data_IF_944539499325
#
_entry.id   IF_944539499325
#
_cell.length_a   1.000
_cell.length_b   1.000
_cell.length_c   1.000
_cell.angle_alpha   90.00
_cell.angle_beta   90.00
_cell.angle_gamma   90.00
#
_symmetry.space_group_name_H-M   'P 1'
#
loop_
_entity.id
_entity.type
_entity.pdbx_description
1 polymer ?
#
# COMPACT_ATOMS: atom_id res chain seq x y z
N UNK A 1 1.70 -19.14 10.56
CA UNK A 1 2.93 -19.09 11.27
C UNK A 1 4.20 -18.31 10.84
N UNK A 2 4.99 -18.97 9.75
CA UNK A 2 5.95 -18.16 9.36
C UNK A 2 6.18 -16.93 8.72
N UNK A 3 4.98 -16.41 8.37
CA UNK A 3 5.08 -14.84 8.15
C UNK A 3 4.45 -14.05 9.37
N UNK A 4 3.91 -14.51 10.00
CA UNK A 4 3.58 -13.40 11.43
C UNK A 4 4.44 -13.45 12.08
N UNK A 5 5.50 -14.45 12.11
CA UNK A 5 6.61 -14.77 13.21
C UNK A 5 7.79 -14.05 12.46
N UNK A 6 8.14 -14.30 11.32
CA UNK A 6 9.12 -14.18 10.11
C UNK A 6 9.71 -12.45 11.20
N UNK A 7 11.24 -12.44 11.55
CA UNK A 7 11.74 -11.62 11.36
C UNK A 7 12.62 -10.87 10.40
N UNK A 8 11.93 -11.34 8.92
CA UNK A 8 13.06 -10.70 7.89
C UNK A 8 13.28 -9.53 7.73
N UNK A 9 14.21 -9.31 7.45
CA UNK A 9 14.98 -7.87 7.40
C UNK A 9 14.16 -6.95 6.76
N UNK A 10 12.89 -7.05 5.82
CA UNK A 10 12.49 -6.48 5.21
C UNK A 10 10.76 -6.44 5.53
N UNK A 11 10.25 -6.79 6.52
CA UNK A 11 8.92 -6.78 7.15
C UNK A 11 9.01 -6.21 8.83
N UNK A 12 8.40 -4.96 7.97
CA UNK A 12 7.78 -3.99 9.76
C UNK A 12 6.79 -4.18 10.21
N UNK A 13 5.88 -4.83 9.94
CA UNK A 13 4.89 -5.01 10.74
C UNK A 13 3.82 -5.93 9.76
N UNK A 14 3.74 -7.14 10.43
CA UNK A 14 2.30 -7.82 9.82
C UNK A 14 1.12 -8.45 10.74
N UNK A 15 -0.05 -8.52 10.13
CA UNK A 15 -1.52 -9.00 10.76
C UNK A 15 -2.09 -9.60 9.97
N UNK A 16 -2.73 -11.12 10.00
CA UNK A 16 -3.79 -11.81 9.43
C UNK A 16 -5.08 -12.00 10.50
N UNK A 17 -5.74 -11.44 10.48
CA UNK A 17 -7.15 -11.98 11.36
C UNK A 17 -8.10 -12.28 10.62
N UNK A 18 -8.65 -13.28 10.91
CA UNK A 18 -10.13 -14.34 9.93
C UNK A 18 -10.72 -14.71 10.98
N UNK A 19 -11.84 -13.53 10.95
CA UNK A 19 -13.46 -14.05 11.84
C UNK A 19 -14.42 -14.57 11.21
N UNK A 20 -15.14 -15.14 12.06
CA UNK A 20 -16.37 -15.69 11.60
C UNK A 20 -17.73 -15.78 12.35
N UNK A 21 -18.71 -14.48 11.81
CA UNK A 21 -20.02 -13.95 13.12
C UNK A 21 -20.82 -15.06 12.41
N UNK A 22 -21.64 -15.94 13.32
CA UNK A 22 -22.70 -16.26 13.90
C UNK A 22 -23.93 -15.86 13.94
N UNK A 23 -25.38 -15.82 13.46
CA UNK A 23 -26.05 -15.15 14.42
C UNK A 23 -26.63 -15.79 15.37
N UNK A 24 -26.24 -15.50 16.38
CA UNK A 24 -27.53 -16.22 17.64
C UNK A 24 -28.67 -17.21 17.03
N UNK A 25 -29.54 -16.05 17.01
CA UNK A 25 -30.81 -16.94 16.45
C UNK A 25 -30.77 -17.54 16.24
N UNK A 26 -30.06 -18.08 14.94
CA UNK A 26 -29.83 -19.52 14.34
C UNK A 26 -29.11 -20.89 14.89
N UNK A 27 -28.94 -20.46 16.09
CA UNK A 27 -28.73 -21.39 17.50
C UNK A 27 -27.16 -21.19 17.57
N UNK A 28 -26.58 -22.57 18.14
CA UNK A 28 -24.62 -22.46 18.31
C UNK A 28 -24.22 -22.79 17.59
N UNK A 29 -23.07 -22.89 17.22
CA UNK A 29 -21.63 -23.48 16.44
C UNK A 29 -21.21 -24.58 17.50
N UNK A 30 -21.78 -25.81 16.77
CA UNK A 30 -20.50 -26.74 17.50
C UNK A 30 -19.20 -26.05 17.70
N UNK A 31 -18.42 -26.75 19.31
CA UNK A 31 -17.81 -26.38 19.81
C UNK A 31 -16.31 -27.04 19.65
N UNK A 32 -16.28 -28.24 18.54
CA UNK A 32 -15.73 -28.75 17.77
C UNK A 32 -15.10 -28.01 16.53
N UNK A 33 -16.17 -27.81 15.88
CA UNK A 33 -15.74 -26.84 14.50
C UNK A 33 -15.07 -25.15 15.19
N UNK A 34 -15.40 -24.61 16.42
CA UNK A 34 -14.61 -23.63 16.59
C UNK A 34 -12.87 -23.67 17.25
N UNK A 35 -13.14 -24.70 17.85
CA UNK A 35 -11.86 -25.63 18.17
C UNK A 35 -10.59 -25.82 16.94
N UNK A 36 -11.30 -26.20 15.95
CA UNK A 36 -10.54 -26.79 14.50
C UNK A 36 -10.44 -25.37 13.83
N UNK A 37 -11.00 -24.62 13.69
CA UNK A 37 -10.82 -23.02 12.93
C UNK A 37 -9.87 -22.42 13.41
N UNK A 38 -9.56 -22.33 15.16
CA UNK A 38 -8.79 -21.80 15.65
C UNK A 38 -7.30 -22.51 15.66
N UNK A 39 -7.45 -23.74 15.39
CA UNK A 39 -5.83 -24.62 15.59
C UNK A 39 -5.42 -24.51 14.23
N UNK A 40 -6.36 -24.59 12.99
CA UNK A 40 -5.83 -24.85 11.76
C UNK A 40 -5.64 -23.80 10.86
N UNK A 41 -6.67 -22.50 11.40
CA UNK A 41 -6.38 -21.57 10.28
C UNK A 41 -6.49 -20.02 11.68
N UNK A 42 -6.34 -20.31 12.73
CA UNK A 42 -5.92 -19.11 13.57
C UNK A 42 -7.19 -18.28 13.61
N UNK A 43 -7.96 -18.63 13.46
CA UNK A 43 -9.39 -18.33 13.07
C UNK A 43 -10.44 -18.13 14.14
N UNK A 44 -10.85 -16.88 14.36
CA UNK A 44 -12.01 -16.52 15.47
C UNK A 44 -13.63 -17.13 14.97
N UNK A 45 -14.05 -17.76 15.50
CA UNK A 45 -15.47 -17.87 15.58
C UNK A 45 -16.68 -17.61 16.35
N UNK A 46 -16.99 -16.47 16.52
CA UNK A 46 -18.30 -15.94 17.53
C UNK A 46 -19.59 -15.85 16.81
N UNK A 47 -20.74 -16.38 18.22
CA UNK A 47 -21.78 -16.10 17.62
C UNK A 47 -22.57 -14.52 18.40
N UNK A 48 -23.07 -13.68 17.52
CA UNK A 48 -23.03 -12.34 18.24
C UNK A 48 -24.82 -12.25 17.77
N UNK A 49 -25.30 -10.96 18.39
CA UNK A 49 -26.64 -10.60 18.04
C UNK A 49 -25.95 -9.64 16.60
N UNK A 50 -26.69 -9.30 15.31
CA UNK A 50 -26.34 -8.66 14.17
C UNK A 50 -26.81 -7.03 14.40
N UNK A 51 -27.60 -6.99 15.70
CA UNK A 51 -27.88 -5.93 15.48
C UNK A 51 -26.86 -4.95 16.00
N UNK A 52 -25.71 -5.49 17.23
CA UNK A 52 -24.77 -5.08 17.56
C UNK A 52 -23.20 -5.26 16.96
N UNK A 53 -23.12 -5.94 15.83
CA UNK A 53 -21.88 -6.80 15.34
C UNK A 53 -20.96 -5.91 14.77
N UNK A 54 -21.44 -4.61 14.15
CA UNK A 54 -20.31 -4.16 13.89
C UNK A 54 -19.65 -3.44 14.98
N UNK A 55 -19.61 -3.50 16.20
CA UNK A 55 -19.18 -2.94 17.29
C UNK A 55 -18.32 -4.28 17.95
N UNK A 56 -18.55 -5.05 17.64
CA UNK A 56 -18.31 -6.29 18.23
C UNK A 56 -17.01 -6.60 17.14
N UNK A 57 -17.45 -6.65 15.84
CA UNK A 57 -16.10 -6.54 14.79
C UNK A 57 -15.21 -5.58 15.05
N UNK A 58 -15.53 -4.43 15.39
CA UNK A 58 -14.55 -2.94 15.42
C UNK A 58 -13.28 -3.35 16.76
N UNK A 59 -14.41 -3.96 17.58
CA UNK A 59 -13.36 -3.69 18.92
C UNK A 59 -12.84 -5.31 19.30
N UNK A 60 -13.37 -6.52 18.68
CA UNK A 60 -12.46 -7.40 18.47
C UNK A 60 -11.21 -7.33 17.29
N UNK A 61 -11.43 -7.47 16.17
CA UNK A 61 -10.46 -6.92 15.00
C UNK A 61 -9.03 -6.11 15.59
N UNK A 62 -9.68 -5.05 16.25
CA UNK A 62 -8.61 -4.21 16.91
C UNK A 62 -7.63 -4.74 18.01
N UNK A 63 -8.55 -5.51 19.20
CA UNK A 63 -7.84 -6.34 19.89
C UNK A 63 -6.89 -6.92 19.33
N UNK A 64 -7.45 -8.07 18.35
CA UNK A 64 -6.44 -9.36 17.48
C UNK A 64 -5.24 -8.17 17.05
N UNK A 65 -5.69 -7.46 16.00
CA UNK A 65 -4.50 -6.58 15.24
C UNK A 65 -3.19 -5.67 16.10
N UNK A 66 -4.19 -5.76 17.52
CA UNK A 66 -2.84 -4.81 18.12
C UNK A 66 -2.09 -6.00 19.11
N UNK A 67 -2.51 -7.18 19.16
CA UNK A 67 -1.80 -8.36 19.58
C UNK A 67 -0.65 -8.87 18.96
N UNK A 68 -1.74 -9.03 17.36
CA UNK A 68 -0.79 -9.24 16.30
C UNK A 68 0.54 -8.71 15.80
N UNK A 69 0.58 -7.03 15.99
CA UNK A 69 1.28 -6.45 16.10
C UNK A 69 2.10 -6.25 17.04
N UNK A 70 2.15 -6.65 18.17
CA UNK A 70 3.10 -5.87 19.61
C UNK A 70 2.48 -5.02 20.15
N UNK A 71 1.47 -4.26 19.87
CA UNK A 71 1.23 -3.13 19.89
C UNK A 71 1.70 -1.77 18.88
N UNK A 72 2.19 -2.05 17.93
CA UNK A 72 2.44 -0.98 16.88
C UNK A 72 1.24 -0.12 16.42
N UNK A 73 0.34 -1.05 15.87
CA UNK A 73 -1.10 -1.03 15.51
C UNK A 73 -1.87 -1.16 16.77
N UNK A 74 -2.66 0.42 17.02
CA UNK A 74 -3.30 0.80 18.57
C UNK A 74 -4.37 0.30 17.93
N UNK A 75 -5.26 0.85 16.84
CA UNK A 75 -6.92 1.19 16.05
C UNK A 75 -6.59 0.97 14.67
N UNK A 76 -6.87 -0.83 14.55
CA UNK A 76 -7.05 -0.51 13.03
C UNK A 76 -8.48 0.06 12.11
N UNK A 77 -9.21 -0.29 13.00
CA UNK A 77 -11.18 0.54 12.85
C UNK A 77 -11.36 1.30 13.35
N UNK A 78 -10.96 2.64 13.07
CA UNK A 78 -11.11 3.60 13.69
C UNK A 78 -12.96 4.07 13.95
N UNK A 79 -13.53 3.96 12.71
CA UNK A 79 -15.06 3.88 13.02
C UNK A 79 -16.04 2.56 12.48
N UNK A 80 -16.74 2.23 12.93
CA UNK A 80 -18.23 1.29 12.58
C UNK A 80 -18.44 1.22 11.41
N UNK A 81 -17.80 1.79 10.17
CA UNK A 81 -18.32 1.76 8.95
C UNK A 81 -18.27 0.35 8.13
N UNK A 82 -18.20 -0.50 9.00
CA UNK A 82 -18.92 -1.61 8.20
C UNK A 82 -20.01 -1.86 8.39
N UNK A 83 -20.45 -2.44 7.45
CA UNK A 83 -21.94 -3.26 7.63
C UNK A 83 -21.74 -4.84 7.04
N UNK A 84 -22.41 -5.72 8.01
CA UNK A 84 -22.23 -6.89 7.94
C UNK A 84 -23.87 -7.81 8.39
N UNK A 85 -24.17 -8.59 7.11
CA UNK A 85 -25.52 -9.28 7.34
C UNK A 85 -25.11 -10.41 7.16
N UNK A 86 -26.35 -11.06 8.52
CA UNK A 86 -26.26 -12.45 9.04
C UNK A 86 -27.32 -13.27 7.72
N UNK A 87 -27.51 -14.77 8.12
CA UNK A 87 -27.02 -15.41 9.49
C UNK A 87 -25.68 -15.76 9.38
N UNK A 88 -24.89 -15.32 8.74
CA UNK A 88 -23.23 -16.00 8.70
C UNK A 88 -22.32 -14.65 8.21
N UNK A 89 -21.35 -14.52 8.24
CA UNK A 89 -20.82 -13.73 7.53
C UNK A 89 -19.27 -13.39 8.40
N UNK A 90 -18.52 -13.64 7.27
CA UNK A 90 -16.88 -13.83 7.29
C UNK A 90 -16.07 -12.63 7.43
N UNK A 91 -15.14 -12.24 7.89
CA UNK A 91 -13.99 -10.61 7.74
C UNK A 91 -12.69 -11.24 8.08
N UNK A 92 -12.13 -10.82 7.08
CA UNK A 92 -10.55 -10.78 6.92
C UNK A 92 -9.94 -9.87 7.08
N UNK A 93 -9.09 -8.94 8.05
CA UNK A 93 -8.46 -7.93 8.53
C UNK A 93 -6.99 -8.07 7.77
N UNK A 94 -6.29 -7.78 7.19
CA UNK A 94 -4.77 -8.15 6.62
C UNK A 94 -4.30 -6.74 6.69
N UNK A 95 -3.13 -7.01 7.70
CA UNK A 95 -1.98 -5.50 7.10
C UNK A 95 -0.96 -6.27 7.09
N UNK A 96 -0.04 -5.68 5.82
CA UNK A 96 1.40 -5.89 5.62
C UNK A 96 1.84 -4.31 5.41
N UNK A 97 3.30 -4.12 6.30
CA UNK A 97 4.05 -3.36 6.19
C UNK A 97 5.54 -3.91 5.64
N UNK A 98 5.97 -3.24 4.92
CA UNK A 98 7.53 -3.16 4.79
C UNK A 98 8.53 -2.39 5.61
N UNK A 99 9.45 -3.23 5.49
CA UNK A 99 10.89 -2.33 6.45
C UNK A 99 11.37 -1.45 5.18
N UNK A 100 11.93 -0.60 5.62
CA UNK A 100 13.12 0.99 5.00
C UNK A 100 14.37 1.04 5.48
N UNK A 101 14.56 0.21 6.31
CA UNK A 101 15.93 0.67 6.83
C UNK A 101 17.22 1.04 6.13
N UNK A 102 17.50 0.17 5.09
CA UNK A 102 18.16 -0.14 3.97
C UNK A 102 17.95 1.31 3.01
N UNK A 103 16.89 2.04 3.18
CA UNK A 103 16.41 3.23 2.29
C UNK A 103 16.87 4.31 2.47
N UNK A 104 17.22 5.31 1.84
CA UNK A 104 17.69 6.81 1.79
C UNK A 104 15.98 7.67 1.87
N UNK A 105 16.16 8.46 2.58
CA UNK A 105 14.62 9.20 2.82
C UNK A 105 15.60 10.98 2.78
N UNK A 106 16.46 10.66 2.66
CA UNK A 106 17.40 12.36 2.92
C UNK A 106 17.32 13.26 1.77
N UNK A 107 17.22 14.73 1.97
CA UNK A 107 17.77 15.78 0.83
C UNK A 107 16.30 15.37 -0.44
N UNK A 108 17.23 15.08 -1.63
CA UNK A 108 16.33 15.06 -2.85
C UNK A 108 15.72 13.62 -2.91
N UNK A 109 15.89 12.74 -2.18
CA UNK A 109 15.64 11.08 -2.50
C UNK A 109 14.01 10.88 -1.80
N UNK A 110 13.50 11.81 -1.08
CA UNK A 110 12.53 12.14 0.11
C UNK A 110 11.24 12.22 -0.78
N UNK A 111 11.15 12.75 -2.18
CA UNK A 111 10.25 13.12 -2.90
C UNK A 111 10.10 12.66 -4.42
N UNK A 112 9.55 12.20 -5.05
CA UNK A 112 9.13 12.32 -6.75
C UNK A 112 7.90 12.09 -7.18
N UNK A 113 8.13 13.13 -8.57
CA UNK A 113 7.09 13.32 -9.08
C UNK A 113 6.40 12.17 -10.19
N UNK A 114 5.04 12.12 -9.72
CA UNK A 114 4.71 10.81 -10.08
C UNK A 114 3.65 11.17 -11.21
N UNK A 115 3.47 10.61 -12.17
CA UNK A 115 2.84 10.33 -13.83
C UNK A 115 1.98 10.30 -13.60
N UNK A 116 0.41 10.79 -13.70
CA UNK A 116 -0.92 10.40 -13.87
C UNK A 116 -1.30 10.76 -15.23
N UNK A 117 -2.63 10.46 -15.48
CA UNK A 117 -3.54 10.94 -16.62
C UNK A 117 -4.52 10.61 -16.76
N UNK A 118 -4.39 12.18 -16.24
CA UNK A 118 -5.77 12.81 -15.38
C UNK A 118 -7.10 12.48 -17.14
N UNK A 119 -8.09 12.30 -16.51
CA UNK A 119 -9.30 12.89 -17.47
C UNK A 119 -9.85 13.83 -17.81
N UNK A 120 -9.25 15.13 -17.30
CA UNK A 120 -9.59 16.97 -18.08
C UNK A 120 -7.90 17.46 -16.88
N UNK A 121 -8.12 18.48 -17.48
CA UNK A 121 -7.47 19.72 -17.02
C UNK A 121 -6.52 19.54 -15.45
N UNK A 122 -5.83 18.63 -15.12
CA UNK A 122 -5.23 18.29 -13.80
C UNK A 122 -3.70 18.45 -14.23
N UNK A 123 -2.91 18.68 -13.20
CA UNK A 123 -0.69 18.36 -13.57
C UNK A 123 -0.97 16.77 -13.45
N UNK A 124 -0.24 16.82 -14.70
CA UNK A 124 0.23 15.46 -14.98
C UNK A 124 1.49 15.13 -14.18
N UNK A 125 1.52 15.43 -13.40
CA UNK A 125 2.94 15.45 -12.10
C UNK A 125 2.29 15.24 -10.76
N UNK A 126 2.85 14.58 -10.29
CA UNK A 126 1.69 14.68 -8.37
C UNK A 126 3.19 14.34 -7.67
N UNK A 127 3.63 15.58 -6.70
CA UNK A 127 4.72 15.01 -6.18
C UNK A 127 4.48 13.97 -4.96
N UNK A 128 5.00 12.91 -4.92
CA UNK A 128 4.62 11.62 -3.55
C UNK A 128 5.56 11.55 -3.21
N UNK A 129 6.01 11.47 -1.60
CA UNK A 129 7.02 10.76 -1.06
C UNK A 129 7.67 9.77 -1.26
N UNK A 130 8.71 9.64 -1.48
CA UNK A 130 9.53 8.34 -1.85
C UNK A 130 10.81 8.14 -1.03
N UNK A 131 11.01 6.81 -1.45
CA UNK A 131 12.33 5.85 -0.68
C UNK A 131 13.31 5.79 -1.59
N UNK A 132 14.65 5.89 -1.33
CA UNK A 132 15.79 5.38 -2.46
C UNK A 132 16.75 4.27 -1.92
N UNK A 133 16.55 3.20 -2.85
CA UNK A 133 17.51 2.56 -2.39
C UNK A 133 18.74 2.08 -2.73
N UNK A 134 19.64 1.62 -2.84
CA UNK A 134 21.19 1.47 -3.67
C UNK A 134 21.26 0.10 -3.29
N UNK A 135 20.78 -0.46 -2.32
CA UNK A 135 20.95 -2.01 -2.71
C UNK A 135 20.14 -2.97 -1.92
N UNK A 136 19.81 -4.00 -1.66
CA UNK A 136 18.65 -5.18 -0.85
C UNK A 136 17.69 -5.07 -2.17
N UNK A 137 17.82 -5.00 -3.95
CA UNK A 137 17.29 -5.06 -4.60
C UNK A 137 17.69 -5.89 -5.68
N UNK A 138 16.98 -6.54 -6.25
CA UNK A 138 16.96 -7.06 -7.43
C UNK A 138 16.28 -6.39 -8.51
N UNK A 139 16.66 -6.70 -10.14
CA UNK A 139 15.95 -5.67 -10.87
C UNK A 139 16.22 -6.26 -12.56
N UNK A 140 14.92 -6.56 -13.21
CA UNK A 140 14.85 -6.73 -14.45
C UNK A 140 14.14 -6.35 -15.13
N UNK A 141 13.95 -6.56 -17.15
CA UNK A 141 12.88 -6.01 -17.75
C UNK A 141 12.56 -7.58 -18.60
N UNK A 142 11.28 -7.45 -18.63
CA UNK A 142 10.60 -8.51 -19.10
C UNK A 142 10.21 -8.45 -20.47
N UNK A 143 10.65 -8.96 -21.81
CA UNK A 143 10.40 -7.99 -23.18
C UNK A 143 9.61 -8.77 -23.47
N UNK A 144 8.65 -9.99 -22.94
CA UNK A 144 6.99 -10.01 -23.38
C UNK A 144 6.36 -9.86 -23.29
N UNK A 145 6.63 -8.89 -21.94
CA UNK A 145 5.22 -8.17 -21.00
C UNK A 145 5.56 -6.80 -21.32
N UNK A 146 6.72 -6.05 -21.96
CA UNK A 146 6.94 -5.00 -22.09
C UNK A 146 7.11 -3.99 -20.56
N UNK A 147 7.72 -4.63 -19.60
CA UNK A 147 7.80 -4.76 -18.25
C UNK A 147 9.09 -4.60 -17.57
N UNK A 148 9.49 -3.82 -16.69
CA UNK A 148 10.15 -3.47 -15.83
C UNK A 148 9.93 -3.83 -14.52
N UNK A 149 10.74 -4.41 -14.10
CA UNK A 149 10.38 -5.30 -12.54
C UNK A 149 11.46 -5.16 -11.61
N UNK A 150 11.12 -4.73 -10.05
CA UNK A 150 12.25 -4.93 -9.27
C UNK A 150 11.49 -5.82 -7.97
N UNK A 151 12.54 -6.50 -7.22
CA UNK A 151 12.06 -7.28 -6.20
C UNK A 151 13.30 -6.64 -4.80
N UNK A 152 12.53 -7.17 -3.91
CA UNK A 152 12.78 -6.63 -2.55
C UNK A 152 12.71 -7.92 -2.26
N UNK A 153 14.29 -8.15 -1.04
CA UNK A 153 14.16 -9.43 -0.41
C UNK A 153 14.43 -10.60 -1.43
N UNK A 154 15.57 -11.60 -0.59
CA UNK A 154 16.26 -12.67 -1.49
C UNK A 154 15.18 -14.08 -1.82
N UNK A 155 16.17 -14.75 -2.33
CA UNK A 155 15.04 -16.24 -2.82
C UNK A 155 15.13 -16.58 -0.84
N UNK A 156 16.35 -16.65 -0.20
CA UNK A 156 16.69 -17.03 0.93
C UNK A 156 15.38 -16.30 2.19
N UNK A 157 14.86 -14.63 1.90
CA UNK A 157 13.87 -14.83 2.75
C UNK A 157 12.55 -15.24 2.56
N UNK A 158 11.63 -15.52 3.46
CA UNK A 158 10.74 -15.69 3.66
C UNK A 158 9.47 -15.33 2.81
N UNK A 159 9.71 -14.20 2.38
CA UNK A 159 8.73 -13.60 1.80
C UNK A 159 9.69 -12.24 1.34
N UNK A 160 9.05 -12.11 -0.46
CA UNK A 160 9.90 -10.67 -1.43
C UNK A 160 8.46 -9.89 -1.58
N UNK A 161 8.90 -8.75 -1.99
CA UNK A 161 7.92 -7.77 -1.94
C UNK A 161 8.52 -7.53 -4.12
N UNK A 162 7.53 -7.39 -4.73
CA UNK A 162 8.00 -7.88 -6.25
C UNK A 162 6.87 -6.38 -6.51
N UNK A 163 7.66 -5.37 -7.44
CA UNK A 163 7.21 -4.45 -8.07
C UNK A 163 7.24 -4.40 -9.70
N UNK A 164 6.02 -3.95 -10.22
CA UNK A 164 5.93 -4.29 -11.98
C UNK A 164 5.42 -3.04 -12.82
N UNK A 165 6.24 -2.49 -13.24
CA UNK A 165 5.88 -1.18 -13.93
C UNK A 165 6.19 -1.37 -15.66
N UNK A 166 4.96 -0.77 -16.15
CA UNK A 166 4.79 -1.11 -17.42
C UNK A 166 5.87 -0.09 -18.82
N UNK A 167 6.57 -0.80 -19.79
CA UNK A 167 7.47 -0.16 -20.14
C UNK A 167 8.92 0.05 -19.62
N UNK A 168 10.01 0.61 -20.55
CA UNK A 168 11.27 1.30 -19.75
C UNK A 168 10.36 2.50 -19.02
N UNK A 169 11.84 2.87 -18.26
CA UNK A 169 11.94 4.25 -17.33
C UNK A 169 11.66 5.23 -18.46
N UNK A 170 12.01 5.56 -19.38
CA UNK A 170 12.15 6.86 -20.24
C UNK A 170 10.73 6.24 -21.34
N UNK A 171 10.29 5.43 -21.08
CA UNK A 171 9.24 5.64 -21.91
C UNK A 171 7.46 6.22 -21.46
N UNK A 172 6.64 6.89 -22.60
CA UNK A 172 5.80 7.36 -22.06
C UNK A 172 4.47 6.48 -21.94
N UNK A 173 4.13 5.88 -20.86
CA UNK A 173 3.31 4.87 -20.65
C UNK A 173 2.00 5.53 -21.17
N UNK A 174 1.16 4.88 -21.90
CA UNK A 174 -0.24 5.34 -22.15
C UNK A 174 -1.18 5.14 -21.12
N UNK A 175 -2.03 5.41 -21.07
CA UNK A 175 -3.23 5.28 -19.71
C UNK A 175 -3.78 3.73 -20.05
N UNK A 176 -3.72 3.31 -20.91
CA UNK A 176 -4.24 1.79 -21.00
C UNK A 176 -3.31 0.38 -20.80
N UNK A 177 -1.85 1.03 -20.84
CA UNK A 177 -0.56 0.28 -20.43
C UNK A 177 -0.92 -0.93 -19.02
N UNK A 178 -1.37 0.16 -18.47
CA UNK A 178 -1.42 -1.01 -17.25
C UNK A 178 -2.56 -2.21 -16.85
N UNK A 179 -3.71 -1.62 -17.51
CA UNK A 179 -4.47 -2.44 -18.04
C UNK A 179 -3.90 -3.87 -18.49
N UNK A 180 -3.61 -3.29 -19.63
CA UNK A 180 -3.27 -4.26 -20.70
C UNK A 180 -2.15 -5.68 -19.93
N UNK A 181 -0.97 -4.90 -19.00
CA UNK A 181 -0.06 -5.70 -18.23
C UNK A 181 -1.01 -5.97 -17.35
N UNK A 182 -2.24 -6.17 -16.56
CA UNK A 182 -2.61 -6.63 -15.93
C UNK A 182 -3.63 -8.13 -16.38
N UNK A 183 -4.05 -7.57 -17.50
CA UNK A 183 -4.84 -8.54 -18.23
C UNK A 183 -3.81 -9.68 -19.33
N UNK A 184 -2.47 -9.22 -19.57
CA UNK A 184 -1.42 -10.11 -20.15
C UNK A 184 -0.89 -10.95 -18.88
N UNK A 185 -0.71 -10.25 -17.86
CA UNK A 185 -0.50 -10.99 -16.46
C UNK A 185 -1.02 -11.96 -16.03
N UNK A 186 -3.11 -11.82 -15.90
CA UNK A 186 -3.79 -12.94 -15.15
C UNK A 186 -4.13 -13.98 -16.70
N UNK A 187 -4.05 -13.88 -17.62
CA UNK A 187 -3.56 -14.53 -18.60
C UNK A 187 -2.71 -15.17 -19.09
N UNK A 188 -1.86 -15.16 -18.60
CA UNK A 188 -0.33 -15.82 -19.21
C UNK A 188 -0.15 -16.33 -17.70
N UNK A 189 -0.39 -15.99 -16.63
CA UNK A 189 0.29 -16.60 -15.41
C UNK A 189 -0.62 -18.08 -15.17
N UNK A 190 -1.83 -18.15 -15.81
CA UNK A 190 -2.66 -19.65 -15.85
C UNK A 190 -2.44 -20.43 -16.71
N UNK A 191 -1.91 -19.53 -17.83
CA UNK A 191 -1.42 -20.43 -19.12
C UNK A 191 -0.02 -20.96 -19.47
N UNK A 192 0.98 -20.02 -19.17
CA UNK A 192 2.62 -19.88 -19.97
C UNK A 192 3.49 -19.27 -18.81
N UNK A 193 3.51 -19.41 -17.67
CA UNK A 193 4.59 -19.03 -16.53
C UNK A 193 4.65 -17.56 -16.53
N UNK A 194 3.82 -17.25 -16.81
CA UNK A 194 4.47 -15.31 -17.33
C UNK A 194 4.70 -14.95 -15.69
N UNK A 195 4.59 -15.76 -14.60
CA UNK A 195 5.64 -15.26 -13.19
C UNK A 195 6.95 -16.08 -13.24
N UNK A 196 6.88 -16.94 -13.37
CA UNK A 196 8.36 -17.38 -13.52
C UNK A 196 9.23 -16.69 -14.23
N UNK A 197 8.62 -16.43 -15.83
CA UNK A 197 9.54 -15.43 -16.61
C UNK A 197 9.73 -13.78 -15.73
N UNK A 198 9.13 -13.67 -14.98
CA UNK A 198 8.53 -12.27 -14.09
C UNK A 198 10.13 -12.80 -12.86
N UNK A 199 10.54 -13.65 -12.26
CA UNK A 199 10.87 -13.47 -11.66
C UNK A 199 12.47 -14.14 -12.01
N UNK A 200 12.13 -14.84 -13.03
CA UNK A 200 14.16 -15.44 -13.34
C UNK A 200 14.78 -13.98 -14.23
N UNK A 201 13.94 -12.93 -14.64
CA UNK A 201 14.47 -11.75 -15.26
C UNK A 201 15.43 -10.99 -14.57
N UNK A 202 14.98 -11.25 -13.06
CA UNK A 202 15.33 -10.55 -11.84
C UNK A 202 16.63 -10.52 -11.65
N UNK A 203 17.63 -9.70 -11.53
CA UNK A 203 19.28 -9.76 -11.34
C UNK A 203 19.81 -8.58 -10.32
N UNK A 204 20.67 -8.89 -9.61
CA UNK A 204 21.48 -7.97 -9.12
C UNK A 204 21.99 -7.13 -10.03
N UNK A 205 22.02 -5.68 -9.39
CA UNK A 205 21.95 -4.98 -10.17
C UNK A 205 23.26 -3.37 -9.42
N UNK A 206 24.41 -3.63 -9.39
CA UNK A 206 25.28 -3.44 -8.01
C UNK A 206 25.63 -1.60 -9.22
N UNK A 207 25.65 -0.60 -8.42
CA UNK A 207 25.97 0.79 -9.14
C UNK A 207 24.41 0.94 -9.32
N UNK A 208 23.18 0.70 -9.73
CA UNK A 208 21.84 1.18 -9.55
C UNK A 208 21.11 1.67 -8.56
N UNK A 209 20.26 2.75 -8.52
CA UNK A 209 19.56 3.12 -7.47
C UNK A 209 18.02 2.64 -7.98
N UNK A 210 17.43 2.66 -7.12
CA UNK A 210 15.83 2.10 -7.10
C UNK A 210 14.92 3.55 -6.05
N UNK A 211 14.09 4.39 -6.62
CA UNK A 211 13.13 4.94 -6.30
C UNK A 211 12.33 4.42 -6.08
N UNK A 212 11.29 4.20 -4.83
CA UNK A 212 10.11 4.07 -4.67
C UNK A 212 9.06 4.88 -4.04
N UNK A 213 8.23 4.92 -4.51
CA UNK A 213 6.96 5.95 -3.30
C UNK A 213 6.48 5.22 -1.53
N UNK A 214 6.52 5.66 -1.11
CA UNK A 214 6.04 5.38 -0.27
C UNK A 214 4.50 5.82 0.11
N UNK A 215 4.08 4.91 0.16
CA UNK A 215 2.63 4.92 0.13
C UNK A 215 1.64 3.43 0.73
N UNK A 216 0.43 4.29 1.65
CA UNK A 216 -0.68 3.07 2.37
C UNK A 216 -1.73 3.01 1.30
N UNK A 217 -2.00 1.96 0.55
CA UNK A 217 -2.83 1.94 0.51
C UNK A 217 -4.23 0.47 1.43
N UNK A 218 -4.99 0.81 1.46
CA UNK A 218 -6.28 0.64 2.31
C UNK A 218 -7.33 0.00 1.10
N UNK A 219 -8.00 -1.36 1.17
CA UNK A 219 -9.00 -1.76 0.71
C UNK A 219 -9.79 -2.40 1.56
N UNK A 220 -11.35 -2.16 0.97
CA UNK A 220 -12.54 -2.79 1.80
C UNK A 220 -13.34 -3.61 0.57
N UNK A 221 -13.27 -4.49 0.40
CA UNK A 221 -13.98 -5.37 -0.23
C UNK A 221 -14.87 -6.44 0.25
N UNK A 222 -15.97 -6.30 -0.39
CA UNK A 222 -17.24 -6.98 -0.43
C UNK A 222 -17.05 -8.63 -1.24
N UNK A 223 -16.44 -9.26 -0.60
CA UNK A 223 -16.21 -10.59 -1.90
C UNK A 223 -17.07 -11.21 -2.73
N UNK A 224 -18.06 -11.89 -1.20
CA UNK A 224 -19.49 -11.89 -1.58
C UNK A 224 -19.99 -12.21 -3.39
N UNK A 225 -20.40 -11.02 -3.96
CA UNK A 225 -20.82 -10.66 -4.95
C UNK A 225 -19.32 -11.35 -6.60
N UNK A 226 -18.06 -11.35 -5.90
CA UNK A 226 -17.26 -12.36 -6.95
C UNK A 226 -17.27 -13.45 -7.01
N UNK A 227 -17.12 -14.23 -5.61
CA UNK A 227 -17.37 -15.84 -5.03
C UNK A 227 -18.68 -15.95 -6.32
N UNK A 228 -19.47 -15.02 -6.16
CA UNK A 228 -20.93 -15.60 -6.56
C UNK A 228 -20.68 -15.85 -8.14
N UNK A 229 -19.74 -15.00 -8.91
CA UNK A 229 -19.83 -14.91 -10.01
C UNK A 229 -19.04 -15.85 -10.47
N UNK A 230 -18.01 -16.10 -9.65
CA UNK A 230 -16.63 -17.50 -9.73
C UNK A 230 -17.60 -18.85 -9.64
N UNK A 231 -18.62 -19.19 -9.39
CA UNK A 231 -19.64 -20.13 -9.06
C UNK A 231 -19.88 -20.40 -7.57
N UNK A 232 -19.94 -19.73 -6.94
CA UNK A 232 -19.91 -20.14 -5.29
C UNK A 232 -21.60 -19.97 -5.08
N UNK A 233 -22.24 -19.90 -6.00
CA UNK A 233 -23.62 -19.47 -5.46
C UNK A 233 -24.61 -19.87 -4.68
N UNK A 234 -24.42 -21.15 -4.85
CA UNK A 234 -25.16 -22.06 -3.25
C UNK A 234 -25.07 -21.75 -2.03
N UNK A 235 -23.51 -21.19 -1.63
CA UNK A 235 -23.23 -21.00 -0.56
C UNK A 235 -24.00 -19.42 0.57
N UNK A 236 -23.92 -18.75 -0.67
CA UNK A 236 -24.97 -17.49 -0.21
C UNK A 236 -26.81 -17.82 -0.60
N UNK A 237 -27.42 -18.84 -0.72
CA UNK A 237 -28.45 -19.05 -0.60
C UNK A 237 -28.68 -20.23 -0.14
N UNK A 238 -29.96 -19.68 1.10
CA UNK A 238 -30.66 -20.61 2.06
C UNK A 238 -31.27 -21.90 1.47
N UNK A 239 -31.96 -21.90 0.20
CA UNK A 239 -32.26 -23.31 -0.34
C UNK A 239 -31.25 -24.47 -0.63
N UNK A 240 -29.96 -23.91 -0.80
CA UNK A 240 -28.55 -24.78 -1.22
C UNK A 240 -27.38 -24.49 -0.33
N UNK A 241 -27.70 -23.95 0.38
CA UNK A 241 -26.38 -23.97 1.63
C UNK A 241 -26.53 -25.21 2.09
N UNK A 242 -25.61 -26.42 2.23
CA UNK A 242 -25.61 -27.05 3.58
C UNK A 242 -24.26 -27.23 4.75
N UNK A 243 -24.85 -25.92 5.30
CA UNK A 243 -23.58 -25.92 6.54
C UNK A 243 -23.67 -26.49 7.74
N UNK A 244 -24.59 -27.89 7.50
CA UNK A 244 -24.99 -28.76 9.01
C UNK A 244 -23.65 -29.47 9.83
N UNK A 245 -22.24 -29.03 8.86
CA UNK A 245 -20.94 -29.26 9.60
C UNK A 245 -20.63 -28.11 10.91
N UNK A 246 -21.27 -26.37 10.72
CA UNK A 246 -21.06 -25.45 11.42
C UNK A 246 -22.28 -25.75 12.74
N UNK A 247 -23.37 -26.28 12.93
CA UNK A 247 -24.56 -26.02 13.57
C UNK A 247 -24.80 -27.46 13.88
N UNK A 248 -24.89 -28.43 13.55
CA UNK A 248 -25.17 -29.86 13.40
C UNK A 248 -26.50 -29.98 12.32
N UNK A 249 -27.59 -31.00 12.83
CA UNK A 249 -28.51 -31.27 12.29
C UNK A 249 -30.05 -30.91 12.70
N UNK A 250 -29.71 -29.63 13.75
CA UNK A 250 -30.28 -28.71 14.28
C UNK A 250 -31.17 -27.52 13.12
N UNK A 251 -30.31 -27.07 12.56
CA UNK A 251 -30.64 -25.68 11.68
C UNK A 251 -30.60 -25.69 9.72
N UNK A 252 -30.95 -25.38 9.39
CA UNK A 252 -31.16 -25.93 7.77
C UNK A 252 -30.72 -24.43 6.93
N UNK A 253 -31.28 -23.27 7.94
CA UNK A 253 -31.36 -21.73 7.71
C UNK A 253 -29.89 -20.72 7.25
N UNK A 254 -29.16 -22.10 8.06
CA UNK A 254 -27.42 -20.95 7.80
C UNK A 254 -26.90 -20.91 6.46
N UNK A 255 -26.49 -19.72 6.00
CA UNK A 255 -26.05 -19.76 4.65
C UNK A 255 -25.01 -18.08 4.40
N UNK A 256 -23.84 -18.02 4.21
CA UNK A 256 -22.96 -17.32 3.87
C UNK A 256 -23.73 -16.00 3.50
N UNK A 257 -23.72 -14.87 4.07
CA UNK A 257 -24.75 -13.82 3.67
C UNK A 257 -23.14 -12.58 3.17
N UNK A 258 -22.39 -12.67 4.03
CA UNK A 258 -20.80 -11.72 3.53
C UNK A 258 -19.89 -11.97 3.86
N UNK A 259 -18.70 -11.90 2.66
CA UNK A 259 -17.85 -11.70 2.88
C UNK A 259 -16.71 -10.43 3.38
N UNK A 260 -16.27 -10.14 3.91
CA UNK A 260 -15.41 -8.77 3.87
C UNK A 260 -14.45 -9.10 3.89
N UNK A 261 -13.46 -8.32 3.58
CA UNK A 261 -11.83 -8.47 3.28
C UNK A 261 -11.45 -7.09 3.59
N UNK A 262 -10.54 -6.60 4.28
CA UNK A 262 -9.99 -5.28 4.32
C UNK A 262 -8.29 -5.65 4.43
N UNK A 263 -8.16 -4.84 3.23
CA UNK A 263 -6.12 -5.30 3.41
C UNK A 263 -5.69 -3.72 3.37
N UNK A 264 -4.62 -3.99 4.10
CA UNK A 264 -3.60 -2.49 4.27
C UNK A 264 -2.26 -2.84 4.02
N UNK A 265 -1.72 -2.46 2.76
CA UNK A 265 -0.43 -2.50 2.50
C UNK A 265 0.26 -1.16 2.66
N UNK A 266 1.12 -1.28 2.86
CA UNK A 266 2.00 0.27 3.11
C UNK A 266 3.90 -0.22 2.87
N UNK A 267 4.33 0.88 2.45
CA UNK A 267 5.89 1.19 1.90
C UNK A 267 6.11 1.94 3.46
N UNK A 268 7.43 1.32 3.80
CA UNK A 268 7.78 1.89 4.98
C UNK A 268 7.59 2.39 6.27
N UNK A 269 6.65 0.85 6.70
CA UNK A 269 5.51 1.35 7.41
C UNK A 269 6.74 1.50 9.32
N UNK A 270 7.71 1.84 9.06
CA UNK A 270 8.51 2.20 10.78
C UNK A 270 8.20 3.01 11.17
N UNK A 271 7.33 4.48 10.47
CA UNK A 271 6.95 5.43 11.11
C UNK A 271 5.26 5.20 11.08
N UNK A 272 4.62 6.40 11.91
CA UNK A 272 3.02 6.12 11.94
C UNK A 272 2.89 6.67 10.31
N UNK A 273 1.78 5.34 9.76
CA UNK A 273 1.58 6.45 8.76
C UNK A 273 0.64 7.38 8.08
N UNK A 274 1.04 8.57 7.74
CA UNK A 274 0.18 9.51 7.61
C UNK A 274 1.18 10.52 6.89
N UNK A 275 2.19 11.47 7.93
CA UNK A 275 2.89 12.44 7.24
C UNK A 275 3.86 12.20 6.34
N UNK A 276 4.61 11.30 6.18
CA UNK A 276 5.29 10.44 4.83
C UNK A 276 4.81 10.00 4.15
N UNK A 277 3.10 9.45 3.86
CA UNK A 277 2.76 8.43 2.96
C UNK A 277 1.85 8.68 2.34
N UNK A 278 1.58 8.85 0.84
CA UNK A 278 0.63 9.22 -0.11
C UNK A 278 -0.57 7.92 0.36
N UNK A 279 -1.59 8.15 0.67
CA UNK A 279 -3.20 7.12 1.81
C UNK A 279 -3.73 7.01 0.42
N UNK A 280 -4.06 6.04 -0.11
CA UNK A 280 -5.20 5.43 -1.03
C UNK A 280 -6.16 4.76 0.03
N UNK A 281 -7.29 4.79 -0.61
CA UNK A 281 -8.51 3.83 -0.04
C UNK A 281 -9.28 3.59 -1.19
N UNK A 282 -9.32 2.42 -1.30
CA UNK A 282 -10.61 1.63 -2.37
C UNK A 282 -11.66 0.89 -1.19
N UNK A 283 -13.12 1.07 -1.74
CA UNK A 283 -13.30 2.29 -3.01
C UNK A 283 -13.25 3.44 -2.26
N UNK A 284 -13.24 4.45 -3.34
CA UNK A 284 -12.96 5.88 -3.28
C UNK A 284 -13.88 6.60 -2.05
N UNK A 285 -13.49 6.74 -1.03
CA UNK A 285 -14.41 7.41 -0.10
C UNK A 285 -15.33 8.63 -0.92
N UNK A 286 -16.86 8.65 -0.78
CA UNK A 286 -17.69 9.86 -1.07
C UNK A 286 -17.31 10.90 -0.77
N UNK A 287 -16.22 11.72 -2.16
CA UNK A 287 -16.21 13.20 -1.98
C UNK A 287 -16.94 13.83 -1.13
N UNK A 288 -16.76 14.48 0.00
CA UNK A 288 -17.32 15.10 0.71
C UNK A 288 -17.63 16.42 0.12
N UNK A 289 -18.44 17.16 -0.51
CA UNK A 289 -18.98 18.30 -0.86
C UNK A 289 -18.56 19.20 0.12
N UNK A 290 -17.25 19.31 0.10
CA UNK A 290 -17.33 21.09 0.87
C UNK A 290 -18.48 21.70 0.90
N UNK A 291 -19.24 21.81 0.98
CA UNK A 291 -20.60 22.97 0.90
C UNK A 291 -19.43 24.08 1.66
N UNK A 292 -18.93 25.33 0.70
CA UNK A 292 -19.12 26.47 1.06
C UNK A 292 -19.74 27.28 0.88
N UNK A 293 -20.90 26.88 2.20
CA UNK A 293 -21.35 28.10 2.71
C UNK A 293 -20.92 29.27 3.43
N UNK A 294 -20.46 30.18 2.17
CA UNK A 294 -19.91 31.42 2.28
C UNK A 294 -21.58 32.11 2.89
N UNK A 295 -22.01 32.06 4.26
CA UNK A 295 -23.14 32.89 4.65
C UNK A 295 -22.23 33.92 5.46
N UNK A 296 -22.47 34.92 4.62
CA UNK A 296 -22.37 36.38 5.14
C UNK A 296 -23.07 36.19 6.45
N UNK A 297 -22.81 37.21 7.04
CA UNK A 297 -23.00 37.78 8.72
C UNK A 297 -21.70 38.92 9.05
N UNK A 298 -21.86 39.90 9.01
CA UNK A 298 -21.20 41.35 9.09
C UNK A 298 -21.23 41.03 11.15
N UNK A 299 -20.01 41.52 11.69
CA UNK A 299 -20.12 41.91 12.84
C UNK A 299 -18.56 42.46 13.00
N UNK A 300 -17.98 43.91 12.93
CA UNK A 300 -17.15 43.94 13.44
C UNK A 300 -16.75 44.32 14.48
N UNK A 301 -15.23 43.91 15.00
CA UNK A 301 -14.81 44.48 16.37
C UNK A 301 -13.30 44.84 15.83
N UNK A 302 -12.93 45.92 15.54
CA UNK A 302 -11.31 46.13 15.56
C UNK A 302 -10.50 46.07 16.56
N UNK A 303 -9.72 45.37 16.26
CA UNK A 303 -8.28 45.58 16.70
C UNK A 303 -6.96 45.33 15.80
N UNK A 304 -6.45 46.36 15.97
CA UNK A 304 -5.22 47.26 15.45
C UNK A 304 -3.64 46.80 15.08
N UNK A 305 -3.06 46.23 13.93
CA UNK A 305 -1.80 46.55 13.91
C UNK A 305 -1.48 45.79 12.86
N UNK A 306 -1.12 46.87 11.60
CA UNK A 306 -0.72 46.93 10.35
C UNK A 306 0.29 47.94 10.38
N UNK A 307 1.98 46.55 10.36
CA UNK A 307 3.06 46.92 10.09
C UNK A 307 3.37 47.12 8.67
N UNK A 308 3.17 48.18 7.87
CA UNK A 308 3.47 48.58 6.88
C UNK A 308 5.00 48.48 6.75
N UNK A 309 5.56 47.42 5.71
CA UNK A 309 6.64 47.26 5.49
C UNK A 309 7.00 48.01 4.03
N UNK A 310 7.75 49.24 4.52
CA UNK A 310 8.34 49.70 3.34
C UNK A 310 9.52 49.51 2.31
N UNK A 311 9.09 49.68 1.31
CA UNK A 311 10.17 49.07 0.68
C UNK A 311 11.46 50.16 0.21
N UNK A 312 12.65 50.51 0.92
CA UNK A 312 13.46 51.66 0.99
C UNK A 312 14.41 51.75 1.52
N UNK A 313 16.19 51.26 0.90
CA UNK A 313 17.02 51.63 1.56
C UNK A 313 17.47 51.70 2.83
N UNK A 314 17.71 50.36 3.59
CA UNK A 314 18.84 50.85 4.00
C UNK A 314 19.87 49.30 3.81
N UNK A 315 21.49 50.14 3.23
CA UNK A 315 22.07 48.63 3.15
C UNK A 315 23.02 48.38 4.71
N UNK A 316 22.58 47.27 4.46
CA UNK A 316 23.32 46.23 5.85
C UNK A 316 23.83 45.24 4.80
N UNK A 317 24.93 44.97 5.34
CA UNK A 317 26.04 43.85 4.73
C UNK A 317 25.54 42.58 4.69
N UNK A 318 24.79 42.11 3.46
CA UNK A 318 24.88 40.92 3.20
C UNK A 318 25.86 39.26 3.79
N UNK A 319 25.23 39.30 4.91
CA UNK A 319 25.87 37.70 5.19
C UNK A 319 25.45 36.32 4.15
N UNK A 320 26.25 37.04 2.80
CA UNK A 320 26.02 35.69 1.69
C UNK A 320 27.70 35.21 2.01
N UNK A 321 27.45 34.46 3.00
CA UNK A 321 28.96 33.83 3.61
C UNK A 321 28.68 32.29 4.29
N UNK A 322 27.91 31.41 2.97
CA UNK A 322 27.72 30.00 3.23
C UNK A 322 28.10 29.54 1.64
N UNK A 323 29.10 29.46 1.59
CA UNK A 323 30.14 29.19 0.40
C UNK A 323 29.38 27.63 0.63
N UNK A 324 29.58 27.02 -0.33
CA UNK A 324 29.56 25.79 -1.24
C UNK A 324 30.52 25.21 -0.77
N UNK A 325 30.75 24.44 0.50
CA UNK A 325 32.01 23.23 0.73
C UNK A 325 31.52 21.90 -0.13
N UNK A 326 31.56 21.94 -0.51
CA UNK A 326 32.36 20.76 -1.55
C UNK A 326 33.31 20.46 -1.20
N UNK A 327 33.62 18.96 -0.11
CA UNK A 327 34.78 18.68 0.25
C UNK A 327 35.47 18.22 -0.73
N UNK A 328 35.74 18.22 -2.04
CA UNK A 328 36.22 18.10 -3.51
C UNK A 328 37.14 19.00 -4.23
N UNK A 329 36.61 20.56 -3.34
CA UNK A 329 37.38 21.90 -3.83
C UNK A 329 38.30 22.37 -3.12
N UNK A 330 39.50 21.73 -3.85
CA UNK A 330 40.92 22.32 -3.89
C UNK A 330 40.85 23.97 -4.23
N UNK A 331 40.84 24.75 -3.23
CA UNK A 331 40.87 26.38 -3.20
C UNK A 331 42.19 26.89 -3.98
N UNK A 332 43.30 25.75 -4.93
CA UNK A 332 44.19 26.34 -5.18
C UNK A 332 43.70 26.29 -7.03
N UNK A 333 42.42 26.02 -7.38
CA UNK A 333 41.61 25.72 -8.56
C UNK A 333 40.89 27.25 -8.96
N UNK A 334 41.15 27.62 -7.84
CA UNK A 334 39.95 28.97 -8.06
C UNK A 334 40.86 30.13 -8.29
N UNK A 335 42.28 29.90 -7.87
CA UNK A 335 43.77 31.14 -8.75
C UNK A 335 43.10 31.09 -10.27
N UNK A 336 42.88 29.60 -11.23
CA UNK A 336 43.07 29.50 -12.41
C UNK A 336 42.13 30.57 -13.03
N UNK A 337 43.04 30.91 -14.66
CA UNK A 337 41.64 31.68 -15.18
C UNK A 337 40.94 30.12 -15.40
N UNK A 338 39.40 30.93 -16.09
CA UNK A 338 37.97 30.02 -15.87
C UNK A 338 38.54 28.68 -17.06
N UNK A 339 38.85 29.37 -18.01
CA UNK A 339 39.84 28.26 -19.44
C UNK A 339 40.70 26.80 -18.85
N UNK A 340 40.98 27.33 -17.72
CA UNK A 340 42.44 26.65 -17.27
C UNK A 340 41.84 25.61 -16.39
N UNK A 341 40.84 26.03 -15.47
CA UNK A 341 40.19 25.23 -14.53
C UNK A 341 39.82 23.52 -15.42
N UNK A 342 40.15 22.45 -14.23
CA UNK A 342 39.54 21.82 -14.70
C UNK A 342 38.17 21.68 -14.30
N UNK A 343 37.17 21.19 -15.52
CA UNK A 343 36.00 21.14 -15.74
C UNK A 343 36.02 19.83 -14.40
N UNK A 344 35.31 20.12 -13.66
CA UNK A 344 35.54 19.08 -12.64
C UNK A 344 34.27 17.83 -13.33
N UNK A 345 34.84 16.75 -13.57
CA UNK A 345 33.90 15.76 -14.20
C UNK A 345 33.03 15.35 -13.42
N UNK A 346 31.70 15.88 -13.39
CA UNK A 346 30.74 15.35 -12.62
C UNK A 346 30.45 13.97 -12.45
N UNK A 347 30.84 13.24 -11.75
CA UNK A 347 30.66 11.79 -11.71
C UNK A 347 29.34 11.38 -11.96
N UNK A 348 29.44 10.90 -13.08
CA UNK A 348 28.36 10.35 -13.78
C UNK A 348 27.23 9.91 -12.59
N UNK A 349 25.71 10.45 -12.28
CA UNK A 349 25.09 10.00 -11.58
C UNK A 349 24.48 8.53 -11.50
N UNK A 350 24.24 7.81 -10.49
CA UNK A 350 24.46 6.34 -10.58
C UNK A 350 22.88 6.09 -11.16
N UNK A 351 23.12 5.33 -12.39
CA UNK A 351 21.55 4.89 -13.32
C UNK A 351 20.82 4.91 -11.69
N UNK A 352 19.39 5.42 -12.25
CA UNK A 352 18.49 5.17 -11.44
C UNK A 352 16.86 4.68 -11.78
N UNK A 353 16.02 4.09 -11.25
CA UNK A 353 14.81 3.75 -11.79
C UNK A 353 13.90 4.01 -11.14
N UNK A 354 13.26 4.62 -11.51
CA UNK A 354 12.08 5.02 -10.73
C UNK A 354 10.52 4.70 -10.84
N UNK A 355 10.26 3.93 -9.93
CA UNK A 355 8.49 3.89 -10.06
C UNK A 355 7.33 5.07 -9.94
N UNK A 356 7.61 5.88 -11.10
CA UNK A 356 6.93 7.50 -11.51
C UNK A 356 5.66 7.56 -12.41
N UNK A 357 5.28 5.77 -12.33
CA UNK A 357 4.14 5.71 -13.09
C UNK A 357 3.45 4.49 -12.69
N UNK A 358 2.04 4.28 -13.50
CA UNK A 358 1.32 3.46 -12.40
C UNK A 358 2.04 1.80 -12.67
N UNK A 359 2.14 1.41 -11.56
CA UNK A 359 2.25 -0.13 -11.12
C UNK A 359 1.81 -1.21 -10.72
N UNK A 360 2.03 -2.37 -10.83
CA UNK A 360 1.60 -3.27 -10.53
C UNK A 360 2.61 -3.63 -8.66
N UNK A 361 1.88 -3.93 -8.01
CA UNK A 361 3.07 -5.06 -6.82
C UNK A 361 2.16 -5.95 -5.65
N UNK A 362 2.92 -6.66 -5.93
CA UNK A 362 2.77 -8.68 -4.98
C UNK A 362 3.67 -8.39 -3.53
N UNK A 363 3.34 -9.17 -3.24
CA UNK A 363 4.16 -9.81 -1.79
C UNK A 363 3.74 -11.27 -1.99
N UNK A 364 4.92 -12.16 -1.75
CA UNK A 364 5.10 -13.57 -1.80
C UNK A 364 5.90 -14.04 -1.18
N UNK A 365 5.42 -15.25 -0.85
CA UNK A 365 5.73 -16.07 0.01
C UNK A 365 6.67 -17.20 -0.74
N UNK A 366 7.95 -16.87 -0.37
CA UNK A 366 8.72 -17.29 -1.24
C UNK A 366 9.03 -19.21 -1.09
N UNK A 367 8.91 -19.56 -0.19
CA UNK A 367 9.03 -21.55 0.12
C UNK A 367 8.04 -21.80 -0.57
N UNK A 368 7.02 -21.56 -0.33
CA UNK A 368 5.36 -22.11 -1.32
C UNK A 368 5.12 -21.24 -3.13
N UNK A 369 6.07 -20.10 -3.24
CA UNK A 369 5.15 -19.24 -4.51
C UNK A 369 3.72 -18.73 -4.27
N UNK A 370 3.43 -18.30 -3.19
CA UNK A 370 1.74 -18.07 -2.88
C UNK A 370 1.73 -16.59 -3.29
N UNK A 371 0.99 -16.42 -3.48
CA UNK A 371 0.79 -14.27 -3.63
C UNK A 371 0.32 -14.32 -2.11
N UNK A 372 1.27 -13.38 -1.29
CA UNK A 372 0.14 -12.98 0.40
C UNK A 372 -0.97 -11.60 -0.19
N UNK A 373 -0.20 -10.79 -1.02
CA UNK A 373 -1.05 -9.46 -1.14
C UNK A 373 -0.64 -8.90 -2.56
N UNK A 374 -1.59 -9.08 -3.25
CA UNK A 374 -1.36 -7.53 -4.90
C UNK A 374 -2.19 -6.48 -4.80
N UNK A 375 -1.45 -5.63 -5.48
CA UNK A 375 -2.30 -4.77 -5.82
C UNK A 375 -2.17 -3.65 -7.35
N UNK A 376 -2.40 -2.54 -7.40
CA UNK A 376 -2.31 -1.87 -8.20
C UNK A 376 -2.22 -0.05 -7.38
N UNK A 377 -0.34 0.43 -8.16
CA UNK A 377 -0.75 2.11 -7.56
C UNK A 377 -1.08 2.54 -8.59
N UNK A 378 -1.82 3.61 -8.30
CA UNK A 378 -2.35 4.47 -9.44
C UNK A 378 -3.27 5.53 -8.41
N UNK A 379 -2.40 6.47 -8.40
CA UNK A 379 -2.73 7.89 -6.97
C UNK A 379 -3.78 8.37 -8.19
N UNK A 380 -4.87 8.71 -7.93
CA UNK A 380 -5.81 9.50 -8.14
C UNK A 380 -5.51 10.61 -7.58
N UNK A 381 -6.01 11.73 -8.30
CA UNK A 381 -5.71 13.18 -8.15
C UNK A 381 -7.39 13.24 -7.63
N UNK A 382 -7.17 13.06 -5.60
CA UNK A 382 -8.56 13.80 -5.35
C UNK A 382 -9.02 15.71 -5.65
N UNK A 383 -9.98 15.38 -6.79
CA UNK A 383 -9.92 16.74 -6.89
C UNK A 383 -10.37 17.91 -5.62
#
# INVERSE_FOLDING_TARGET
DSVERATDSDIATTAFVREIFSDRSNGKILQFFKEKTQQFYSGHVEEVNFHVVNDVIRRRTNLLVKRHTMGKVLEYLRTNSLWVNGPLATISANLFQTDCKHGSTQLTDGEMFFQVHPSVRQRRLIPIPAVLYKSGFTAGYEPKLDATIVAFGSIQDTVSTVYVMPGHQSSLSPAESLERLEHELVEQAFSKNAWSSVLTSLMDRPGMEVQLPRFSHRSFVNASLGLQKMGLKGLFKSDFADLRGLTGSANRDIYLSDVIQINTFSTCGEEKIGDHHHVEMYPAPPLRKRNKDLGANDDGAYDSSEAVIDFGSLVHESALGRGFYDDLLDPKYLELPLSLRPRQARVPDAPRLRFDKPFLYFVRHNPTGIILFMGRFNPRLLP
#
